data_IF_440714686427
#
_entry.id   IF_440714686427
#
_cell.length_a   1.000
_cell.length_b   1.000
_cell.length_c   1.000
_cell.angle_alpha   90.00
_cell.angle_beta   90.00
_cell.angle_gamma   90.00
#
_symmetry.space_group_name_H-M   'P 1'
#
loop_
_entity.id
_entity.type
_entity.pdbx_description
1 polymer ?
#
# COMPACT_ATOMS: atom_id res chain seq x y z
N UNK A 1 6.80 -4.84 -30.47
CA UNK A 1 6.06 -4.21 -29.52
C UNK A 1 5.60 -2.64 -29.70
N UNK A 2 4.63 -1.88 -29.90
CA UNK A 2 3.97 -0.21 -29.80
C UNK A 2 4.64 0.37 -28.88
N UNK A 3 5.65 1.25 -29.69
CA UNK A 3 6.08 2.43 -28.41
C UNK A 3 4.75 3.06 -27.67
N UNK A 4 5.19 3.15 -26.48
CA UNK A 4 3.85 3.72 -25.59
C UNK A 4 3.83 5.04 -26.05
N UNK A 5 2.34 5.26 -26.25
CA UNK A 5 2.20 7.36 -26.14
C UNK A 5 2.58 7.49 -25.09
N UNK A 6 3.21 9.18 -25.16
CA UNK A 6 2.90 9.68 -24.07
C UNK A 6 1.49 9.84 -22.91
N UNK A 7 0.61 10.23 -23.78
CA UNK A 7 -0.50 9.56 -22.81
C UNK A 7 -0.72 8.44 -22.02
N UNK A 8 -0.30 7.43 -22.36
CA UNK A 8 -0.51 6.36 -21.75
C UNK A 8 0.49 6.08 -20.73
N UNK A 9 2.01 6.33 -21.28
CA UNK A 9 3.03 7.02 -20.14
C UNK A 9 2.79 7.57 -18.87
N UNK A 10 1.92 8.31 -18.77
CA UNK A 10 1.30 9.72 -17.96
C UNK A 10 0.22 8.88 -16.86
N UNK A 11 -0.87 8.00 -17.75
CA UNK A 11 -1.91 7.47 -17.02
C UNK A 11 -1.03 6.33 -16.53
N UNK A 12 -0.03 5.49 -16.88
CA UNK A 12 0.55 4.62 -16.14
C UNK A 12 1.27 4.60 -14.61
N UNK A 13 2.04 6.23 -14.97
CA UNK A 13 2.56 6.94 -13.73
C UNK A 13 1.45 7.21 -12.82
N UNK A 14 0.65 7.78 -13.43
CA UNK A 14 -0.32 8.29 -12.28
C UNK A 14 -0.99 7.36 -11.43
N UNK A 15 -1.76 6.06 -11.94
CA UNK A 15 -1.82 4.81 -10.99
C UNK A 15 -0.85 4.09 -10.75
N UNK A 16 0.29 4.04 -10.44
CA UNK A 16 1.50 3.66 -10.00
C UNK A 16 1.59 4.47 -9.09
N UNK A 17 1.83 5.69 -8.86
CA UNK A 17 1.86 6.62 -7.83
C UNK A 17 0.83 6.68 -6.84
N UNK A 18 -0.31 6.75 -7.36
CA UNK A 18 -1.52 6.93 -6.65
C UNK A 18 -1.72 5.17 -5.74
N UNK A 19 -1.08 4.10 -6.83
CA UNK A 19 -1.00 2.96 -5.49
C UNK A 19 -0.10 2.87 -4.36
N UNK A 20 1.13 3.66 -4.78
CA UNK A 20 2.23 4.15 -4.20
C UNK A 20 1.98 4.91 -3.05
N UNK A 21 1.18 6.01 -2.97
CA UNK A 21 0.62 7.10 -2.41
C UNK A 21 -0.57 5.88 -1.30
N UNK A 22 -1.55 5.17 -1.76
CA UNK A 22 -2.49 4.41 -1.37
C UNK A 22 -1.90 3.42 -0.19
N UNK A 23 -1.26 2.73 -0.64
CA UNK A 23 0.04 1.68 0.17
C UNK A 23 0.92 2.66 1.33
N UNK A 24 1.39 4.18 1.21
CA UNK A 24 1.72 4.58 2.12
C UNK A 24 0.94 5.42 3.32
N UNK A 25 -0.17 5.47 2.61
CA UNK A 25 -1.25 6.08 3.50
C UNK A 25 -1.53 4.79 4.33
N UNK A 26 -1.85 4.00 4.02
CA UNK A 26 -2.61 2.74 4.74
C UNK A 26 -1.35 2.84 6.18
N UNK A 27 -0.29 2.66 5.76
CA UNK A 27 0.71 2.25 6.96
C UNK A 27 0.54 3.16 8.18
N UNK A 28 0.22 4.99 7.64
CA UNK A 28 0.39 6.23 8.42
C UNK A 28 -0.96 5.73 9.21
N UNK A 29 -2.23 5.41 8.64
CA UNK A 29 -3.40 5.25 8.70
C UNK A 29 -3.79 4.18 10.63
N UNK A 30 -3.47 3.25 9.40
CA UNK A 30 -3.44 2.36 10.56
C UNK A 30 -2.76 2.80 11.92
N UNK A 31 -1.45 3.07 11.84
CA UNK A 31 -0.31 3.42 13.04
C UNK A 31 -1.52 4.31 14.29
N UNK A 32 -1.95 5.13 13.41
CA UNK A 32 -2.89 6.01 14.42
C UNK A 32 -4.15 5.73 14.76
N UNK A 33 -4.92 4.37 14.42
CA UNK A 33 -5.93 3.66 15.07
C UNK A 33 -5.99 2.77 15.35
N UNK A 34 -4.27 2.42 15.72
CA UNK A 34 -3.84 1.14 16.61
C UNK A 34 -4.90 0.45 17.96
N UNK A 35 -4.26 1.88 18.67
CA UNK A 35 -4.45 2.18 20.00
C UNK A 35 -6.30 1.86 20.06
N UNK A 36 -6.92 2.52 19.47
CA UNK A 36 -8.20 2.48 19.42
C UNK A 36 -8.66 0.67 18.84
N UNK A 37 -7.69 -0.08 18.04
CA UNK A 37 -7.87 -1.01 17.84
C UNK A 37 -7.80 -2.26 18.81
N UNK A 38 -6.47 -2.16 19.18
CA UNK A 38 -6.55 -2.81 20.42
C UNK A 38 -7.27 -2.98 21.67
N UNK A 39 -7.75 -1.71 21.80
CA UNK A 39 -8.83 -1.49 22.80
C UNK A 39 -9.78 -2.22 22.70
N UNK A 40 -10.33 -2.20 21.45
CA UNK A 40 -11.89 -2.90 21.51
C UNK A 40 -11.69 -4.15 20.62
N UNK A 41 -10.56 -4.73 20.41
CA UNK A 41 -9.88 -5.98 19.82
C UNK A 41 -9.87 -6.63 20.91
N UNK A 42 -9.58 -6.34 22.04
CA UNK A 42 -8.36 -6.56 22.80
C UNK A 42 -7.20 -7.81 22.43
N UNK A 43 -6.06 -8.11 22.91
CA UNK A 43 -5.11 -8.19 22.45
C UNK A 43 -3.77 -7.11 21.60
N UNK A 44 -3.51 -7.04 23.23
CA UNK A 44 -2.30 -6.20 23.28
C UNK A 44 -0.98 -6.78 22.82
N UNK A 45 -0.84 -7.91 23.18
CA UNK A 45 0.38 -8.74 22.60
C UNK A 45 0.42 -8.81 21.36
N UNK A 46 -0.86 -8.53 20.28
CA UNK A 46 -0.80 -9.18 19.25
C UNK A 46 -0.36 -7.52 18.19
N UNK A 47 -0.29 -6.03 19.00
CA UNK A 47 -0.06 -4.79 18.70
C UNK A 47 0.80 -4.77 17.47
N UNK A 48 2.34 -5.54 17.88
CA UNK A 48 3.26 -5.53 16.83
C UNK A 48 3.39 -6.35 15.70
N UNK A 49 2.42 -7.38 15.99
CA UNK A 49 2.21 -8.50 14.72
C UNK A 49 1.25 -7.83 13.72
N UNK A 50 0.31 -6.49 13.82
CA UNK A 50 -0.59 -6.31 12.78
C UNK A 50 0.32 -5.45 11.97
N UNK A 51 1.70 -4.63 12.33
CA UNK A 51 2.78 -4.34 11.36
C UNK A 51 3.75 -5.17 10.86
N UNK A 52 4.15 -5.86 11.78
CA UNK A 52 5.15 -7.09 11.70
C UNK A 52 4.66 -7.70 10.14
N UNK A 53 3.63 -8.14 10.04
CA UNK A 53 2.81 -9.32 9.34
C UNK A 53 2.73 -8.34 7.81
N UNK A 54 2.60 -7.46 7.66
CA UNK A 54 2.28 -6.69 6.54
C UNK A 54 3.02 -6.61 5.95
N UNK A 55 4.35 -6.28 6.81
CA UNK A 55 5.75 -5.80 6.17
C UNK A 55 6.79 -7.34 5.35
N UNK A 56 6.34 -8.05 6.82
CA UNK A 56 6.83 -9.33 6.21
C UNK A 56 6.61 -9.71 4.71
N UNK A 57 4.64 -9.76 4.36
CA UNK A 57 4.26 -10.42 3.47
C UNK A 57 4.64 -9.56 2.47
N UNK A 58 4.62 -7.98 2.54
CA UNK A 58 5.38 -7.00 1.40
C UNK A 58 6.61 -7.19 1.39
N UNK A 59 7.66 -7.54 2.20
CA UNK A 59 8.75 -7.53 1.31
C UNK A 59 9.01 -9.19 0.71
N UNK A 60 8.49 -10.20 0.74
CA UNK A 60 7.93 -11.55 0.32
C UNK A 60 7.73 -11.32 -0.88
N UNK A 61 6.22 -10.07 -1.44
CA UNK A 61 5.58 -10.30 -2.34
C UNK A 61 6.87 -9.21 -3.45
N UNK A 62 7.02 -8.24 -2.86
CA UNK A 62 8.00 -7.30 -3.56
C UNK A 62 8.72 -8.41 -4.89
N UNK A 63 9.69 -9.10 -4.91
CA UNK A 63 10.09 -9.85 -5.43
C UNK A 63 9.32 -10.62 -6.36
N UNK A 64 8.64 -11.12 -6.38
CA UNK A 64 7.44 -12.10 -6.84
C UNK A 64 7.07 -11.01 -8.00
N UNK A 65 6.20 -9.60 -7.76
CA UNK A 65 4.98 -9.52 -8.01
C UNK A 65 6.52 -8.68 -9.25
N UNK A 66 7.73 -8.44 -8.99
CA UNK A 66 8.99 -7.75 -9.46
C UNK A 66 8.92 -8.86 -10.58
N UNK A 67 8.94 -9.88 -11.23
CA UNK A 67 9.30 -10.88 -11.71
C UNK A 67 7.64 -11.28 -12.59
N UNK A 68 6.99 -11.44 -12.20
CA UNK A 68 5.97 -11.23 -12.94
C UNK A 68 5.13 -10.56 -13.77
N UNK A 69 6.17 -9.06 -13.70
CA UNK A 69 5.91 -7.96 -14.55
C UNK A 69 6.80 -8.29 -16.08
N UNK A 70 7.42 -9.34 -16.37
CA UNK A 70 8.46 -9.72 -17.33
C UNK A 70 7.77 -11.07 -17.75
N UNK A 71 6.75 -11.44 -17.42
CA UNK A 71 6.26 -12.87 -17.52
C UNK A 71 4.64 -12.40 -18.61
N UNK A 72 4.13 -11.53 -17.63
CA UNK A 72 2.69 -10.40 -17.60
C UNK A 72 2.86 -9.51 -18.47
N UNK A 73 1.62 -8.88 -18.86
CA UNK A 73 1.20 -7.69 -18.93
C UNK A 73 1.44 -6.54 -17.69
N UNK A 74 2.27 -5.68 -17.51
CA UNK A 74 2.21 -4.68 -16.27
C UNK A 74 1.02 -4.45 -16.00
N UNK A 75 0.36 -3.68 -16.85
CA UNK A 75 -1.06 -3.34 -16.30
C UNK A 75 -2.19 -4.21 -15.28
N UNK A 76 -2.04 -5.53 -16.27
CA UNK A 76 -3.06 -6.36 -15.20
C UNK A 76 -2.14 -6.97 -14.03
N UNK A 77 -0.84 -6.90 -13.89
CA UNK A 77 -0.47 -7.05 -12.41
C UNK A 77 -0.38 -5.92 -11.89
N UNK A 78 -0.27 -4.66 -12.37
CA UNK A 78 -0.55 -3.91 -11.56
C UNK A 78 -1.88 -3.66 -10.92
N UNK A 79 -2.84 -3.84 -11.60
CA UNK A 79 -4.23 -4.39 -11.19
C UNK A 79 -4.68 -5.05 -10.66
N UNK A 80 -4.23 -6.55 -10.61
CA UNK A 80 -3.72 -7.26 -9.45
C UNK A 80 -3.54 -6.86 -7.89
N UNK A 81 -1.98 -5.99 -8.05
CA UNK A 81 -2.30 -5.69 -6.79
C UNK A 81 -2.76 -4.96 -6.23
N UNK A 82 -3.60 -4.11 -7.15
CA UNK A 82 -4.78 -2.94 -6.35
C UNK A 82 -5.56 -3.88 -5.79
N UNK A 83 -6.37 -4.87 -6.54
CA UNK A 83 -7.45 -5.87 -6.41
C UNK A 83 -7.17 -6.55 -4.74
N UNK A 84 -5.92 -7.14 -4.77
CA UNK A 84 -5.00 -7.48 -3.96
C UNK A 84 -5.01 -6.71 -2.25
N UNK A 85 -4.56 -5.61 -2.77
CA UNK A 85 -4.55 -4.41 -1.60
C UNK A 85 -6.20 -4.19 -1.25
N UNK A 86 -6.58 -3.93 -2.02
CA UNK A 86 -8.39 -2.92 -1.64
C UNK A 86 -8.93 -4.66 -0.94
N UNK A 87 -9.03 -5.77 -1.57
CA UNK A 87 -9.70 -6.78 -0.58
C UNK A 87 -8.47 -7.28 0.94
N UNK A 88 -7.79 -7.12 0.46
CA UNK A 88 -6.93 -7.31 2.34
C UNK A 88 -7.53 -6.34 2.96
N UNK A 89 -7.58 -4.43 2.74
CA UNK A 89 -8.12 -3.38 3.44
C UNK A 89 -9.34 -4.14 3.79
N UNK A 90 -10.43 -4.27 2.78
CA UNK A 90 -11.72 -4.59 3.42
C UNK A 90 -11.91 -5.83 3.88
N UNK A 91 -10.98 -6.44 4.14
CA UNK A 91 -11.07 -7.67 5.43
C UNK A 91 -10.39 -6.75 6.22
N UNK A 92 -9.72 -6.53 6.30
CA UNK A 92 -9.60 -5.91 7.49
C UNK A 92 -10.31 -5.16 8.55
N UNK A 93 -10.97 -4.17 7.56
CA UNK A 93 -11.81 -3.46 8.38
C UNK A 93 -13.24 -3.71 8.86
N UNK A 94 -13.28 -5.38 8.36
CA UNK A 94 -14.36 -6.13 8.56
C UNK A 94 -14.01 -7.49 9.93
N UNK A 95 -12.86 -7.20 10.33
CA UNK A 95 -12.57 -8.03 11.38
C UNK A 95 -12.91 -7.65 12.30
N UNK A 96 -13.25 -8.81 13.18
CA UNK A 96 -13.68 -9.09 14.72
C UNK A 96 -12.76 -9.54 15.74
N UNK A 97 -11.73 -10.06 15.68
CA UNK A 97 -10.57 -10.15 16.19
C UNK A 97 -8.95 -10.00 15.66
N UNK A 98 -8.05 -9.61 16.80
CA UNK A 98 -6.71 -9.30 16.15
C UNK A 98 -6.26 -10.12 15.61
N UNK A 99 -6.22 -11.45 15.41
CA UNK A 99 -5.87 -12.90 14.93
C UNK A 99 -6.35 -12.76 13.42
N UNK A 100 -7.66 -12.21 12.88
CA UNK A 100 -8.38 -12.24 11.97
C UNK A 100 -7.47 -11.01 11.39
N UNK A 101 -7.52 -9.88 12.36
CA UNK A 101 -6.96 -8.71 11.81
C UNK A 101 -5.49 -8.67 10.96
N UNK A 102 -4.55 -9.30 11.74
CA UNK A 102 -3.48 -10.02 11.32
C UNK A 102 -3.17 -10.66 9.80
N UNK A 103 -4.13 -11.92 9.86
CA UNK A 103 -3.97 -12.80 8.35
C UNK A 103 -4.68 -11.86 7.49
N UNK A 104 -5.68 -10.66 7.51
CA UNK A 104 -5.34 -9.64 6.63
C UNK A 104 -5.29 -8.60 6.53
N UNK A 105 -4.27 -8.73 6.87
CA UNK A 105 -3.07 -7.34 7.34
C UNK A 105 -1.56 -8.25 6.26
N UNK A 106 -1.84 -9.40 6.47
CA UNK A 106 -0.61 -10.14 5.74
C UNK A 106 -1.30 -10.18 3.94
N UNK A 107 -2.87 -10.51 3.91
CA UNK A 107 -3.30 -10.33 2.65
C UNK A 107 -3.01 -9.05 2.15
N UNK A 108 -3.50 -8.12 2.81
CA UNK A 108 -3.20 -7.03 2.45
C UNK A 108 -1.40 -6.37 1.88
N UNK A 109 -0.20 -7.37 2.79
CA UNK A 109 0.60 -6.49 2.85
C UNK A 109 1.34 -7.27 1.04
N UNK A 110 0.68 -8.04 1.17
CA UNK A 110 0.52 -8.74 -0.58
C UNK A 110 0.69 -7.85 -1.79
N UNK A 111 -0.45 -7.09 -1.87
CA UNK A 111 -0.94 -6.26 -2.47
C UNK A 111 0.11 -4.73 -2.30
N UNK A 112 0.50 -4.07 -0.66
CA UNK A 112 0.75 -2.95 -1.02
C UNK A 112 2.28 -3.03 -1.33
N UNK A 113 2.95 -4.31 -0.88
CA UNK A 113 4.25 -4.53 -1.40
C UNK A 113 4.68 -4.75 -2.41
N UNK A 114 3.50 -5.15 -3.55
CA UNK A 114 3.58 -5.40 -4.97
C UNK A 114 3.43 -3.77 -5.66
N UNK A 115 2.64 -2.98 -4.76
CA UNK A 115 1.97 -1.59 -5.62
C UNK A 115 3.71 -1.25 -5.38
N UNK A 116 4.38 -1.26 -4.14
CA UNK A 116 5.67 0.03 -3.92
C UNK A 116 6.62 -0.78 -4.95
N UNK A 117 6.67 -2.26 -5.26
CA UNK A 117 7.89 -2.88 -5.86
C UNK A 117 7.38 -2.42 -7.36
N UNK A 118 5.91 -2.43 -7.97
CA UNK A 118 6.04 -1.83 -9.19
C UNK A 118 6.43 -0.49 -9.10
N UNK A 119 5.80 0.46 -8.20
CA UNK A 119 6.41 1.82 -8.62
C UNK A 119 7.91 1.68 -9.00
N UNK A 120 8.46 1.43 -8.22
CA UNK A 120 10.13 1.10 -8.24
C UNK A 120 10.55 1.05 -9.29
N UNK A 121 9.86 -0.14 -9.71
CA UNK A 121 10.12 -0.72 -11.36
C UNK A 121 9.72 -0.16 -12.55
N UNK A 122 8.62 0.47 -12.29
CA UNK A 122 7.80 0.99 -13.89
C UNK A 122 8.66 2.52 -13.81
N UNK A 123 9.43 3.00 -12.64
CA UNK A 123 9.64 4.50 -12.25
C UNK A 123 10.97 4.01 -13.07
N UNK A 124 12.03 2.72 -12.60
CA UNK A 124 13.06 2.72 -13.53
C UNK A 124 13.08 2.59 -14.77
N UNK A 125 12.35 1.90 -15.12
CA UNK A 125 11.97 1.58 -17.07
C UNK A 125 11.32 2.89 -17.78
N UNK A 126 11.05 3.88 -17.57
CA UNK A 126 10.14 4.56 -18.05
C UNK A 126 11.83 6.03 -18.23
N UNK A 127 12.29 6.39 -16.84
CA UNK A 127 13.35 7.14 -16.95
C UNK A 127 14.80 6.99 -16.79
N UNK A 128 15.67 7.42 -17.48
CA UNK A 128 17.25 7.20 -17.69
C UNK A 128 17.84 7.87 -16.00
N UNK A 129 18.77 6.62 -15.76
CA UNK A 129 19.44 7.02 -14.78
C UNK A 129 19.74 8.12 -14.18
N UNK A 130 19.99 8.97 -15.05
CA UNK A 130 20.35 10.24 -14.21
C UNK A 130 19.31 10.93 -13.90
N UNK A 131 17.92 10.82 -14.00
CA UNK A 131 16.43 11.55 -13.26
C UNK A 131 16.18 10.67 -12.40
N UNK A 132 16.91 9.43 -11.58
CA UNK A 132 16.96 8.62 -10.20
C UNK A 132 16.68 9.29 -9.52
N UNK A 133 17.46 10.47 -9.08
CA UNK A 133 17.59 11.30 -8.13
C UNK A 133 16.26 12.04 -8.02
N UNK A 134 15.60 12.48 -9.29
CA UNK A 134 14.17 13.41 -9.18
C UNK A 134 13.03 12.19 -8.58
N UNK A 135 13.31 10.98 -9.35
CA UNK A 135 12.39 9.72 -8.67
C UNK A 135 12.04 9.43 -7.48
N UNK A 136 13.90 9.57 -6.66
CA UNK A 136 13.83 9.30 -5.44
C UNK A 136 12.62 10.58 -4.71
N UNK A 137 12.69 11.60 -4.98
CA UNK A 137 12.27 12.76 -4.45
C UNK A 137 10.74 12.77 -4.48
N UNK A 138 10.23 11.97 -5.99
CA UNK A 138 8.93 11.67 -5.81
C UNK A 138 8.09 11.09 -5.13
N UNK A 139 8.94 9.90 -4.87
CA UNK A 139 9.15 8.80 -3.61
C UNK A 139 8.53 9.49 -2.20
N UNK A 140 9.71 10.32 -2.15
CA UNK A 140 9.85 11.18 -0.57
C UNK A 140 8.51 11.83 -0.77
N UNK A 141 8.34 12.39 -1.67
CA UNK A 141 7.28 13.15 -1.80
C UNK A 141 5.67 12.78 -1.60
N UNK A 142 5.61 11.54 -1.96
CA UNK A 142 4.45 10.71 -1.97
C UNK A 142 4.36 9.88 -0.45
N UNK A 143 5.49 9.87 0.25
CA UNK A 143 5.62 9.23 1.92
C UNK A 143 5.41 10.56 2.37
N UNK A 144 5.93 11.77 2.48
CA UNK A 144 6.11 13.08 3.11
C UNK A 144 4.47 13.52 2.74
N UNK A 145 3.39 13.29 1.84
CA UNK A 145 2.36 13.57 1.91
C UNK A 145 1.46 12.39 2.75
N UNK A 146 1.45 11.22 2.38
CA UNK A 146 1.07 10.58 3.38
C UNK A 146 1.23 10.30 4.82
N UNK A 147 2.79 11.00 5.04
CA UNK A 147 2.69 11.22 6.85
C UNK A 147 2.08 12.45 7.61
N UNK A 148 1.75 13.36 6.26
CA UNK A 148 1.17 14.82 6.69
C UNK A 148 -0.35 14.14 6.69
N UNK A 149 -1.07 13.31 5.46
CA UNK A 149 -2.43 13.44 5.26
C UNK A 149 -2.99 12.50 6.53
N UNK A 150 -2.01 11.19 6.47
CA UNK A 150 -2.70 9.98 7.27
C UNK A 150 -3.22 10.26 8.62
N UNK A 151 -2.19 10.24 9.40
CA UNK A 151 -2.78 10.61 11.03
C UNK A 151 -3.62 12.03 11.06
N UNK A 152 -3.74 12.80 10.02
CA UNK A 152 -4.92 13.88 10.71
C UNK A 152 -6.22 12.82 9.43
N UNK A 153 -6.14 12.24 9.10
CA UNK A 153 -7.52 11.84 8.24
C UNK A 153 -7.42 10.02 9.63
N UNK A 154 -6.49 9.78 10.05
CA UNK A 154 -6.61 8.40 10.84
C UNK A 154 -7.50 9.07 11.99
N UNK A 155 -6.87 9.75 12.71
CA UNK A 155 -7.27 11.02 14.05
C UNK A 155 -8.89 11.24 13.36
N UNK A 156 -9.40 12.02 12.27
CA UNK A 156 -10.40 11.79 11.91
C UNK A 156 -11.28 10.89 12.33
N UNK A 157 -10.93 9.82 11.28
CA UNK A 157 -12.09 8.69 11.27
C UNK A 157 -12.25 7.48 12.91
N UNK A 158 -11.14 7.62 13.37
CA UNK A 158 -11.19 7.01 14.54
C UNK A 158 -11.66 7.43 15.86
N UNK A 159 -11.75 8.65 15.73
CA UNK A 159 -12.55 9.83 16.93
C UNK A 159 -14.39 10.15 16.86
N UNK A 160 -14.26 10.44 15.67
CA UNK A 160 -16.01 10.72 14.76
C UNK A 160 -16.79 9.41 14.71
N UNK A 161 -16.26 8.18 13.96
CA UNK A 161 -16.86 7.15 13.24
C UNK A 161 -16.49 5.94 13.86
N UNK A 162 -15.54 5.39 13.28
CA UNK A 162 -14.87 3.95 13.77
C UNK A 162 -13.84 3.73 12.83
N UNK A 163 -12.52 3.26 14.23
CA UNK A 163 -11.27 2.39 13.34
C UNK A 163 -11.60 1.79 12.10
N UNK A 164 -12.42 1.02 11.64
CA UNK A 164 -12.49 0.22 10.40
C UNK A 164 -12.95 1.20 9.61
N UNK A 165 -13.19 2.77 9.15
CA UNK A 165 -13.03 3.24 7.74
C UNK A 165 -11.86 3.32 7.80
N UNK A 166 -11.01 2.95 8.31
CA UNK A 166 -9.08 3.62 7.96
C UNK A 166 -9.15 2.50 7.21
N UNK A 167 -9.79 1.27 7.07
CA UNK A 167 -9.50 0.38 5.92
C UNK A 167 -10.00 0.46 4.52
N UNK A 168 -11.41 1.18 4.73
CA UNK A 168 -12.60 1.28 3.48
C UNK A 168 -12.10 2.56 3.13
N UNK A 169 -10.98 2.87 3.01
CA UNK A 169 -10.63 5.11 2.33
C UNK A 169 -9.23 4.88 1.46
#
# INVERSE_FOLDING_TARGET
MREPTPQEVRFTMAGVLLGLFLAALDQTIVSTAMPRIVGELRGAEYYAWVTTSYLLASTVSAPIFGRLTELFSRKSILLTAVVLFLLGSALSGLSQNMAQLILFRELQGLGGGALFALALTTIAVLFPPRERGKLAGIFGAMFGLSSAVGPWLGGLLTDHLSWRWVFYI
#
